data_IF_877567556345
#
_entry.id   IF_877567556345
#
_cell.length_a   1.000
_cell.length_b   1.000
_cell.length_c   1.000
_cell.angle_alpha   90.00
_cell.angle_beta   90.00
_cell.angle_gamma   90.00
#
_symmetry.space_group_name_H-M   'P 1'
#
loop_
_entity.id
_entity.type
_entity.pdbx_description
1 polymer ?
#
# COMPACT_ATOMS: atom_id res chain seq x y z
N UNK A 1 -20.26 7.62 -5.41
CA UNK A 1 -19.48 8.43 -3.97
C UNK A 1 -20.04 7.53 -2.80
N UNK A 2 -19.63 6.11 -2.75
CA UNK A 2 -19.83 5.13 -1.74
C UNK A 2 -18.24 4.45 -1.82
N UNK A 3 -16.74 5.23 -2.10
CA UNK A 3 -15.45 4.90 -1.90
C UNK A 3 -14.90 5.88 -1.29
N UNK A 4 -13.76 5.61 -0.61
CA UNK A 4 -12.68 6.33 0.10
C UNK A 4 -11.61 6.03 0.06
N UNK A 5 -10.86 7.31 -0.03
CA UNK A 5 -9.33 6.67 -0.39
C UNK A 5 -8.68 7.96 0.97
N UNK A 6 -7.71 7.49 1.30
CA UNK A 6 -6.57 8.87 1.86
C UNK A 6 -6.21 9.45 1.11
N UNK A 7 -5.74 11.06 1.32
CA UNK A 7 -5.84 12.04 0.33
C UNK A 7 -3.97 11.37 0.12
N UNK A 8 -4.16 11.79 -1.53
CA UNK A 8 -3.65 11.18 -2.38
C UNK A 8 -2.20 12.15 -2.65
N UNK A 9 -2.18 13.26 -1.58
CA UNK A 9 -0.69 14.27 -1.58
C UNK A 9 0.18 13.60 -0.27
N UNK A 10 -0.22 12.48 0.20
CA UNK A 10 0.46 11.82 1.51
C UNK A 10 0.35 10.34 1.60
N UNK A 11 1.59 9.82 2.01
CA UNK A 11 1.35 8.12 2.18
C UNK A 11 1.29 7.41 0.91
N UNK A 12 1.48 6.10 1.01
CA UNK A 12 1.14 4.96 0.47
C UNK A 12 0.04 5.29 -0.82
N UNK A 13 -0.95 6.03 -0.37
CA UNK A 13 -1.69 6.46 -1.66
C UNK A 13 -1.40 7.31 -2.66
N UNK A 14 -0.15 8.09 -2.61
CA UNK A 14 1.22 9.08 -3.28
C UNK A 14 1.20 8.10 -4.28
N UNK A 15 2.14 7.31 -3.37
CA UNK A 15 2.79 5.82 -3.93
C UNK A 15 1.87 4.73 -5.07
N UNK A 16 0.86 4.82 -5.04
CA UNK A 16 -0.32 3.97 -6.10
C UNK A 16 -0.59 4.81 -6.81
N UNK A 17 -0.88 6.27 -6.35
CA UNK A 17 -1.82 7.43 -7.49
C UNK A 17 -0.44 7.25 -8.74
N UNK A 18 1.31 7.40 -8.30
CA UNK A 18 2.34 7.73 -9.27
C UNK A 18 2.86 6.19 -10.00
N UNK A 19 2.36 5.20 -9.21
CA UNK A 19 2.17 3.75 -9.73
C UNK A 19 1.03 3.57 -11.20
N UNK A 20 0.36 3.94 -10.83
CA UNK A 20 -0.87 4.21 -12.03
C UNK A 20 -0.54 5.16 -13.21
N UNK A 21 0.37 6.04 -13.11
CA UNK A 21 1.08 7.20 -13.77
C UNK A 21 2.18 6.79 -14.19
N UNK A 22 3.09 5.88 -13.65
CA UNK A 22 3.82 5.35 -14.31
C UNK A 22 3.65 3.57 -15.50
N UNK A 23 2.51 3.64 -14.73
CA UNK A 23 2.60 2.22 -16.23
C UNK A 23 0.85 2.65 -17.28
N UNK A 24 0.18 3.59 -16.93
CA UNK A 24 -1.13 4.50 -17.69
C UNK A 24 -0.42 5.41 -18.33
N UNK A 25 0.67 5.87 -18.21
CA UNK A 25 0.88 6.92 -18.71
C UNK A 25 0.15 8.21 -18.13
N UNK A 26 0.34 9.56 -17.98
CA UNK A 26 -0.53 10.75 -18.33
C UNK A 26 -1.71 11.01 -18.20
N UNK A 27 -2.27 10.58 -19.21
CA UNK A 27 -3.02 10.96 -19.69
C UNK A 27 -4.49 10.25 -19.35
N UNK A 28 -4.39 8.63 -19.60
CA UNK A 28 -5.04 8.45 -19.07
C UNK A 28 -4.79 8.11 -17.01
N UNK A 29 -4.14 7.95 -16.72
CA UNK A 29 -4.21 8.33 -15.54
C UNK A 29 -4.41 9.63 -14.61
N UNK A 30 -4.83 10.89 -15.74
CA UNK A 30 -5.33 11.87 -15.09
C UNK A 30 -7.00 11.31 -15.43
N UNK A 31 -7.17 10.89 -16.38
CA UNK A 31 -8.65 10.80 -16.62
C UNK A 31 -9.06 10.09 -15.71
N UNK A 32 -8.22 8.62 -15.09
CA UNK A 32 -8.96 8.01 -13.85
C UNK A 32 -9.40 8.92 -12.26
N UNK A 33 -8.24 9.68 -12.27
CA UNK A 33 -8.45 10.72 -10.47
C UNK A 33 -10.04 11.92 -11.37
N UNK A 34 -10.14 12.06 -12.80
CA UNK A 34 -11.04 13.16 -13.10
C UNK A 34 -12.53 12.19 -12.72
N UNK A 35 -12.38 10.82 -12.94
CA UNK A 35 -13.55 9.74 -12.95
C UNK A 35 -13.86 9.74 -10.96
N UNK A 36 -12.54 9.94 -10.61
CA UNK A 36 -12.78 9.95 -8.95
C UNK A 36 -13.65 10.98 -8.44
N UNK A 37 -13.73 11.78 -9.28
CA UNK A 37 -13.93 13.35 -8.59
C UNK A 37 -15.28 13.13 -9.05
N UNK A 38 -15.58 12.52 -10.06
CA UNK A 38 -16.94 12.56 -10.19
C UNK A 38 -17.89 12.00 -9.46
N UNK A 39 -17.56 10.44 -9.41
CA UNK A 39 -17.32 9.51 -8.46
C UNK A 39 -17.82 9.74 -7.12
N UNK A 40 -17.47 11.14 -7.00
CA UNK A 40 -17.31 12.00 -5.94
C UNK A 40 -16.64 10.85 -4.49
N UNK A 41 -15.99 10.82 -5.01
CA UNK A 41 -14.87 10.01 -4.02
C UNK A 41 -13.97 10.64 -2.39
N UNK A 42 -14.44 10.41 -1.28
CA UNK A 42 -14.63 10.83 -0.28
C UNK A 42 -12.63 10.62 -0.03
N UNK A 43 -12.45 12.01 0.42
CA UNK A 43 -10.85 11.63 0.79
C UNK A 43 -10.95 12.11 2.48
N UNK A 44 -10.00 11.14 2.63
CA UNK A 44 -9.74 10.98 4.40
C UNK A 44 -8.22 11.27 4.71
N UNK A 45 -8.36 11.38 5.91
CA UNK A 45 -7.13 11.91 6.30
C UNK A 45 -5.61 10.60 6.40
N UNK A 46 -6.36 9.79 6.73
CA UNK A 46 -5.23 8.25 6.90
C UNK A 46 -6.54 7.06 5.97
N UNK A 47 -5.19 6.20 5.72
CA UNK A 47 -5.74 4.93 5.74
C UNK A 47 -6.43 4.11 6.34
N UNK A 48 -5.99 4.13 7.88
CA UNK A 48 -6.79 3.97 8.88
C UNK A 48 -7.93 4.37 8.73
N UNK A 49 -7.99 5.63 8.79
CA UNK A 49 -9.78 6.41 8.79
C UNK A 49 -10.71 5.99 8.03
N UNK A 50 -10.09 5.25 6.73
CA UNK A 50 -10.23 4.99 5.26
C UNK A 50 -11.15 3.48 5.58
N UNK A 51 -10.43 2.59 6.66
CA UNK A 51 -10.68 1.27 6.26
C UNK A 51 -11.55 1.56 7.69
N UNK A 52 -11.72 2.10 8.62
CA UNK A 52 -13.16 2.46 9.45
C UNK A 52 -14.37 2.86 9.12
N UNK A 53 -14.20 3.77 8.37
CA UNK A 53 -15.72 4.34 7.81
C UNK A 53 -15.79 3.07 6.35
N UNK A 54 -15.10 2.15 5.76
CA UNK A 54 -15.73 1.04 5.29
C UNK A 54 -16.19 -0.20 6.30
N UNK A 55 -15.89 -0.33 7.88
CA UNK A 55 -15.73 -1.53 8.53
C UNK A 55 -17.28 -0.92 9.46
N UNK A 56 -17.51 0.11 9.32
CA UNK A 56 -18.79 1.18 9.96
C UNK A 56 -20.19 0.56 8.82
N UNK A 57 -19.26 0.54 7.76
CA UNK A 57 -21.01 0.54 6.31
C UNK A 57 -21.16 2.17 6.02
N UNK A 58 -20.42 2.83 6.95
CA UNK A 58 -20.89 4.20 6.02
C UNK A 58 -20.32 4.52 4.61
N UNK A 59 -19.37 3.83 3.81
CA UNK A 59 -19.07 3.41 2.77
C UNK A 59 -18.75 2.23 2.38
N UNK A 60 -18.66 1.88 0.66
CA UNK A 60 -19.01 0.25 0.51
C UNK A 60 -17.56 -0.16 0.19
N UNK A 61 -16.21 0.79 -0.17
CA UNK A 61 -15.33 0.61 -0.67
C UNK A 61 -13.98 1.81 -0.12
N UNK A 62 -13.08 1.02 -0.13
CA UNK A 62 -11.88 1.65 0.48
C UNK A 62 -10.45 1.85 0.10
N UNK A 63 -9.70 2.25 -0.67
CA UNK A 63 -8.18 1.89 -0.88
C UNK A 63 -7.42 2.06 0.12
N UNK A 64 -6.99 0.81 0.67
CA UNK A 64 -6.10 0.97 2.09
C UNK A 64 -4.91 0.07 1.59
N UNK A 65 -3.70 0.46 2.67
CA UNK A 65 -2.79 -1.14 2.73
C UNK A 65 -3.61 -1.85 3.63
N UNK A 66 -2.68 -2.89 2.96
CA UNK A 66 -3.39 -4.57 3.53
C UNK A 66 -3.58 -4.52 5.01
N UNK A 67 -2.59 -3.77 6.10
CA UNK A 67 -2.35 -3.93 7.43
C UNK A 67 -3.41 -3.18 7.83
N UNK A 68 -3.84 -2.45 7.61
CA UNK A 68 -5.30 -1.41 7.87
C UNK A 68 -6.39 -1.90 7.98
N UNK A 69 -6.61 -2.87 7.42
CA UNK A 69 -7.69 -4.14 6.80
C UNK A 69 -7.99 -5.52 7.74
N UNK A 70 -6.70 -6.28 7.51
CA UNK A 70 -5.67 -6.81 8.84
C UNK A 70 -6.55 -6.81 9.58
N UNK A 71 -6.32 -5.55 10.19
CA UNK A 71 -6.48 -5.14 11.71
C UNK A 71 -8.00 -5.10 11.84
N UNK A 72 -8.67 -4.38 11.03
CA UNK A 72 -10.28 -4.95 11.20
C UNK A 72 -10.56 -6.07 11.43
N UNK A 73 -10.32 -6.87 10.38
CA UNK A 73 -10.94 -8.40 10.27
C UNK A 73 -10.28 -9.11 11.77
N UNK A 74 -8.84 -8.41 12.18
CA UNK A 74 -8.93 -9.07 13.49
C UNK A 74 -9.85 -8.44 14.91
N UNK A 75 -10.48 -7.47 14.85
CA UNK A 75 -10.86 -7.15 15.45
C UNK A 75 -13.07 -7.32 15.04
N UNK A 76 -12.87 -8.77 14.53
CA UNK A 76 -13.71 -8.86 14.04
C UNK A 76 -15.09 -7.84 13.47
N UNK A 77 -14.61 -6.80 12.53
CA UNK A 77 -15.29 -6.37 11.21
C UNK A 77 -15.72 -6.81 10.21
N UNK A 78 -16.97 -6.87 10.08
CA UNK A 78 -17.28 -7.18 8.56
C UNK A 78 -17.02 -6.93 7.15
N UNK A 79 -15.36 -6.70 7.01
CA UNK A 79 -14.99 -6.38 5.81
C UNK A 79 -13.89 -7.47 4.94
N UNK A 80 -13.92 -7.42 3.60
CA UNK A 80 -12.69 -8.47 2.94
C UNK A 80 -12.08 -7.18 2.66
N UNK A 81 -10.81 -8.00 2.11
CA UNK A 81 -9.45 -7.81 1.09
C UNK A 81 -9.77 -8.15 0.09
N UNK A 82 -9.79 -7.10 -0.85
CA UNK A 82 -9.71 -7.40 -2.16
C UNK A 82 -8.31 -6.80 -2.86
N UNK A 83 -7.38 -7.71 -3.25
CA UNK A 83 -6.21 -7.21 -3.96
C UNK A 83 -6.89 -6.83 -5.57
N UNK A 84 -6.84 -5.86 -6.01
CA UNK A 84 -7.11 -5.65 -7.22
C UNK A 84 -6.47 -6.18 -8.45
N UNK A 85 -7.05 -6.02 -9.53
CA UNK A 85 -5.99 -6.13 -11.16
C UNK A 85 -5.46 -7.78 -11.15
N UNK A 86 -5.99 -8.92 -10.52
CA UNK A 86 -5.55 -10.24 -10.37
C UNK A 86 -6.16 -11.22 -11.78
N UNK A 87 -6.77 -10.62 -12.62
CA UNK A 87 -6.82 -11.28 -13.83
C UNK A 87 -6.31 -11.36 -14.49
N UNK A 88 -5.81 -12.21 -15.84
CA UNK A 88 -5.59 -12.42 -17.01
C UNK A 88 -4.70 -10.78 -17.73
N UNK A 89 -5.66 -9.90 -18.03
CA UNK A 89 -5.05 -8.73 -18.28
C UNK A 89 -5.04 -7.78 -17.22
N UNK A 90 -5.22 -7.84 -16.36
CA UNK A 90 -4.94 -7.03 -15.02
C UNK A 90 -3.89 -6.64 -14.30
N UNK A 91 -2.85 -5.35 -14.27
CA UNK A 91 -1.94 -4.85 -14.08
C UNK A 91 -1.08 -5.33 -12.62
N UNK A 92 -1.78 -6.07 -11.85
CA UNK A 92 -1.97 -6.62 -10.48
C UNK A 92 -1.69 -5.39 -9.62
N UNK A 93 -1.95 -5.81 -8.38
CA UNK A 93 -1.90 -4.89 -6.85
C UNK A 93 -0.57 -4.46 -6.96
N UNK A 94 -0.69 -3.19 -6.23
CA UNK A 94 0.79 -2.37 -6.10
C UNK A 94 1.21 -3.33 -4.60
N UNK A 95 2.61 -3.53 -4.52
CA UNK A 95 3.25 -4.05 -3.37
C UNK A 95 4.26 -2.59 -2.85
N UNK A 96 3.89 -2.52 -1.29
CA UNK A 96 5.05 -1.53 -0.75
C UNK A 96 6.15 -2.50 -0.05
N UNK A 97 7.40 -2.58 -0.53
CA UNK A 97 8.44 -3.38 0.35
C UNK A 97 8.65 -2.44 1.51
N UNK A 98 8.99 -3.21 2.41
CA UNK A 98 9.91 -2.29 3.73
C UNK A 98 10.75 -3.04 2.90
N UNK A 99 11.89 -1.84 3.47
CA UNK A 99 13.66 -1.59 3.39
C UNK A 99 14.45 -1.08 4.57
N UNK A 100 15.08 -2.06 4.88
CA UNK A 100 16.02 -1.59 5.62
C UNK A 100 17.57 -1.53 5.42
N UNK A 101 18.80 -0.25 5.36
CA UNK A 101 19.38 0.15 4.66
C UNK A 101 20.40 0.64 5.39
N UNK A 102 21.96 -0.17 5.39
CA UNK A 102 22.85 0.52 6.09
C UNK A 102 23.15 1.60 5.63
N UNK A 103 23.65 2.67 6.33
CA UNK A 103 23.87 4.12 5.55
C UNK A 103 25.56 4.01 5.47
N UNK A 104 26.21 4.27 4.56
CA UNK A 104 27.88 4.67 4.38
C UNK A 104 28.01 5.42 5.44
N UNK A 105 29.43 4.68 5.63
CA UNK A 105 30.36 5.65 6.93
C UNK A 105 29.08 5.76 8.31
N UNK A 106 28.70 4.43 8.41
CA UNK A 106 27.85 4.29 9.76
C UNK A 106 28.62 4.40 10.89
N UNK A 107 28.43 4.59 11.97
CA UNK A 107 29.74 5.05 13.08
C UNK A 107 30.14 3.93 13.85
N UNK A 108 28.75 2.71 13.49
CA UNK A 108 28.81 1.20 14.13
C UNK A 108 28.38 0.05 12.92
N UNK A 109 29.18 -0.42 12.13
CA UNK A 109 28.85 -0.80 10.91
C UNK A 109 28.33 -2.31 10.96
N UNK A 110 29.21 -2.83 11.79
CA UNK A 110 29.30 -4.20 12.22
C UNK A 110 27.91 -4.84 12.75
N UNK A 111 27.21 -3.31 13.85
CA UNK A 111 25.74 -4.03 14.55
C UNK A 111 24.96 -3.39 13.58
N UNK A 112 24.81 -3.00 12.82
CA UNK A 112 24.15 -2.13 11.72
C UNK A 112 23.86 -3.49 10.71
N UNK A 113 24.44 -4.29 10.52
CA UNK A 113 24.55 -5.31 9.79
C UNK A 113 24.17 -6.43 10.88
N UNK A 114 24.32 -6.50 11.71
CA UNK A 114 23.41 -7.73 12.53
C UNK A 114 22.06 -7.18 12.75
N UNK A 115 21.77 -5.82 13.00
CA UNK A 115 20.28 -5.71 12.79
C UNK A 115 19.72 -6.45 11.87
N UNK A 116 20.17 -5.53 10.56
CA UNK A 116 19.82 -5.94 9.13
C UNK A 116 19.44 -7.76 9.29
N UNK A 117 20.10 -8.41 9.31
CA UNK A 117 20.19 -10.16 9.59
C UNK A 117 19.11 -10.38 10.91
N UNK A 118 19.21 -9.48 12.06
CA UNK A 118 17.97 -9.79 13.10
C UNK A 118 16.50 -9.35 12.28
N UNK A 119 16.25 -8.30 11.77
CA UNK A 119 15.42 -8.14 11.33
C UNK A 119 14.69 -8.69 9.91
N UNK A 120 15.40 -9.55 9.09
CA UNK A 120 15.39 -10.50 8.44
C UNK A 120 15.18 -11.80 8.49
N UNK A 121 15.06 -12.10 9.52
CA UNK A 121 15.70 -13.26 10.49
C UNK A 121 13.74 -13.84 10.14
N UNK A 122 13.53 -15.43 10.25
CA UNK A 122 12.44 -15.90 9.74
C UNK A 122 11.27 -15.57 11.12
N UNK A 123 12.06 -15.76 12.42
CA UNK A 123 11.53 -15.43 13.76
C UNK A 123 10.99 -14.09 13.82
N UNK A 124 11.75 -13.06 13.01
CA UNK A 124 11.28 -11.72 13.20
C UNK A 124 10.64 -11.57 12.15
N UNK A 125 10.27 -12.10 10.80
CA UNK A 125 9.06 -12.08 9.75
C UNK A 125 7.79 -12.50 9.96
N UNK A 126 8.35 -13.80 11.19
CA UNK A 126 6.98 -14.56 11.48
C UNK A 126 6.20 -13.77 12.69
N UNK A 127 6.82 -12.60 13.82
CA UNK A 127 6.65 -11.53 14.40
C UNK A 127 5.71 -10.33 13.81
N UNK A 128 6.14 -9.96 12.82
CA UNK A 128 5.64 -9.22 11.94
C UNK A 128 4.53 -9.51 11.20
N UNK A 129 4.53 -10.63 10.79
CA UNK A 129 3.15 -10.94 10.87
C UNK A 129 1.67 -11.46 11.56
N UNK A 130 2.32 -11.56 12.36
CA UNK A 130 1.54 -11.67 13.71
C UNK A 130 0.88 -10.48 14.12
N UNK A 131 1.86 -9.26 14.32
CA UNK A 131 1.58 -8.33 14.87
C UNK A 131 0.85 -7.51 14.14
N UNK A 132 -0.23 -6.25 14.66
CA UNK A 132 -0.60 -5.25 14.17
C UNK A 132 -0.66 -4.69 12.59
N UNK A 133 0.96 -4.69 12.43
CA UNK A 133 1.44 -4.48 11.49
C UNK A 133 1.19 -5.31 10.22
N UNK A 134 0.70 -6.94 10.62
CA UNK A 134 0.38 -7.71 9.09
C UNK A 134 1.38 -8.25 8.50
N UNK A 135 2.46 -7.37 8.23
CA UNK A 135 3.13 -7.83 7.50
C UNK A 135 3.59 -9.38 6.68
N UNK A 136 3.67 -8.59 5.44
CA UNK A 136 3.50 -10.30 4.36
C UNK A 136 5.07 -10.66 4.29
N UNK A 137 5.35 -12.00 4.87
CA UNK A 137 6.54 -12.82 4.95
C UNK A 137 7.44 -12.41 4.03
N UNK A 138 8.77 -12.83 3.71
CA UNK A 138 9.29 -13.21 2.13
C UNK A 138 9.55 -14.38 2.13
N UNK A 139 10.22 -14.68 3.05
CA UNK A 139 10.42 -16.31 3.96
C UNK A 139 9.75 -17.16 3.66
N UNK A 140 9.37 -18.56 2.47
CA UNK A 140 8.57 -19.23 2.00
C UNK A 140 8.08 -20.30 3.43
N UNK A 141 9.00 -20.37 4.21
CA UNK A 141 8.94 -21.49 5.36
C UNK A 141 7.79 -20.62 6.56
N UNK A 142 7.50 -19.32 6.33
CA UNK A 142 7.06 -18.27 7.92
C UNK A 142 5.92 -18.67 7.41
N UNK A 143 4.91 -18.88 8.27
CA UNK A 143 3.65 -19.49 8.26
C UNK A 143 3.05 -17.80 8.71
N UNK A 144 1.87 -17.73 7.66
CA UNK A 144 0.89 -16.16 7.86
C UNK A 144 -0.67 -16.77 8.82
N UNK A 145 -0.73 -15.68 8.93
CA UNK A 145 -2.21 -15.46 9.42
C UNK A 145 -3.45 -15.58 8.37
N UNK A 146 -4.38 -16.06 8.32
CA UNK A 146 -5.55 -16.22 7.02
C UNK A 146 -5.87 -15.16 6.53
N UNK A 147 -5.74 -13.92 6.79
CA UNK A 147 -5.94 -12.69 6.89
C UNK A 147 -4.28 -11.94 6.02
N UNK A 148 -3.78 -12.44 6.08
CA UNK A 148 -1.54 -11.81 5.54
C UNK A 148 -1.63 -13.01 4.22
N UNK A 149 -2.30 -12.74 3.23
CA UNK A 149 -2.09 -13.41 2.25
C UNK A 149 -0.69 -13.48 1.73
N UNK A 150 0.08 -14.22 1.32
CA UNK A 150 1.08 -14.62 0.60
C UNK A 150 1.50 -13.95 -0.55
N UNK A 151 2.65 -13.43 -0.56
CA UNK A 151 3.05 -12.55 -1.82
C UNK A 151 3.61 -13.35 -3.39
N UNK A 152 3.16 -14.59 -3.41
CA UNK A 152 3.26 -15.47 -3.98
C UNK A 152 1.81 -15.78 -4.69
N UNK A 153 1.06 -15.62 -4.11
CA UNK A 153 -0.71 -15.56 -4.15
C UNK A 153 -0.96 -14.24 -4.72
N UNK A 154 -0.39 -13.13 -5.05
CA UNK A 154 -0.77 -11.51 -5.20
C UNK A 154 0.20 -11.46 -6.41
N UNK A 155 -0.72 -11.50 -7.54
CA UNK A 155 -0.09 -10.72 -9.29
C UNK A 155 0.26 -9.25 -9.03
N UNK A 156 1.86 -9.28 -8.65
CA UNK A 156 2.05 -7.73 -7.95
C UNK A 156 2.26 -7.34 -9.65
N UNK A 157 1.96 -5.49 -9.09
CA UNK A 157 2.29 -4.13 -10.31
C UNK A 157 4.18 -4.36 -11.12
N UNK A 158 3.65 -4.71 -12.46
CA UNK A 158 5.25 -4.66 -13.09
C UNK A 158 5.61 -3.40 -13.01
N UNK A 159 6.51 -2.68 -11.80
CA UNK A 159 6.74 -1.41 -11.80
C UNK A 159 8.38 -1.54 -11.25
N UNK A 160 8.96 -0.33 -11.65
CA UNK A 160 10.35 0.02 -11.41
C UNK A 160 9.86 1.08 -10.11
N UNK A 161 10.17 0.75 -9.04
CA UNK A 161 10.49 1.39 -7.62
C UNK A 161 11.40 2.91 -7.96
N UNK A 162 12.51 2.44 -8.49
CA UNK A 162 13.22 4.07 -8.56
C UNK A 162 12.24 5.34 -10.05
N UNK A 163 11.09 4.68 -10.55
CA UNK A 163 10.36 5.55 -11.58
C UNK A 163 9.46 5.76 -10.80
N UNK A 164 8.22 4.72 -9.96
CA UNK A 164 7.35 5.52 -9.28
C UNK A 164 7.82 6.50 -8.09
N UNK A 165 9.52 6.49 -7.89
CA UNK A 165 9.73 7.22 -7.06
C UNK A 165 9.89 8.71 -7.11
N UNK A 166 10.49 8.76 -8.63
CA UNK A 166 10.27 10.17 -9.21
C UNK A 166 9.00 10.46 -9.57
N UNK A 167 8.38 9.62 -10.43
CA UNK A 167 6.86 10.20 -10.86
C UNK A 167 6.14 10.61 -9.19
N UNK A 168 6.11 10.32 -8.22
CA UNK A 168 5.87 10.23 -7.29
C UNK A 168 6.09 12.16 -7.14
N UNK A 169 7.28 12.47 -6.90
CA UNK A 169 7.87 14.05 -7.21
C UNK A 169 6.95 14.69 -7.98
N UNK A 170 7.21 14.22 -9.33
CA UNK A 170 6.35 15.53 -10.83
C UNK A 170 4.90 15.16 -10.92
N UNK A 171 4.32 14.33 -10.46
CA UNK A 171 2.72 14.70 -9.92
C UNK A 171 2.57 15.33 -8.92
N UNK A 172 3.62 16.03 -7.80
CA UNK A 172 2.94 16.81 -6.64
C UNK A 172 2.13 18.09 -7.06
N UNK A 173 2.37 18.90 -8.25
CA UNK A 173 1.74 19.71 -8.69
C UNK A 173 -0.08 19.60 -9.06
N UNK A 174 0.03 18.43 -10.13
CA UNK A 174 -1.12 18.25 -10.43
C UNK A 174 -2.05 17.56 -9.48
N UNK A 175 -1.54 16.46 -8.24
CA UNK A 175 -2.08 16.27 -7.17
C UNK A 175 -2.44 17.55 -5.99
N UNK A 176 -1.57 19.27 -6.08
CA UNK A 176 -2.44 19.71 -5.20
C UNK A 176 -3.49 20.26 -5.78
N UNK A 177 -3.51 20.30 -6.62
CA UNK A 177 -4.93 21.22 -8.01
C UNK A 177 -5.68 19.65 -7.75
N UNK A 178 -5.26 18.71 -7.84
CA UNK A 178 -6.78 18.07 -8.27
C UNK A 178 -7.60 17.73 -6.47
N UNK A 179 -6.56 17.80 -5.36
CA UNK A 179 -7.57 17.74 -4.00
C UNK A 179 -8.06 19.13 -4.14
N UNK A 180 -7.74 20.34 -4.99
CA UNK A 180 -7.98 21.64 -4.37
C UNK A 180 -7.29 22.76 -3.80
N UNK A 181 -5.80 22.74 -3.56
CA UNK A 181 -4.80 23.51 -3.33
C UNK A 181 -4.39 24.26 -4.39
#
# INVERSE_FOLDING_TARGET
>A
GKTVIANPLFGTTTTHIAALFTLWGEDRAKAFMEAMKLNKVKLSTSNGESADLVASGEFVFGLVDSDDAANRIRQGRPIEIVYPDQGENGIGCLIVPNAVMLIKGAPHPDNGKKLIDFLLSKETERKLAIAACAQIPLHSAVETPSEVKRIEQIKAMAISYAKVARKLQEIQPFLKQWVGY
#
